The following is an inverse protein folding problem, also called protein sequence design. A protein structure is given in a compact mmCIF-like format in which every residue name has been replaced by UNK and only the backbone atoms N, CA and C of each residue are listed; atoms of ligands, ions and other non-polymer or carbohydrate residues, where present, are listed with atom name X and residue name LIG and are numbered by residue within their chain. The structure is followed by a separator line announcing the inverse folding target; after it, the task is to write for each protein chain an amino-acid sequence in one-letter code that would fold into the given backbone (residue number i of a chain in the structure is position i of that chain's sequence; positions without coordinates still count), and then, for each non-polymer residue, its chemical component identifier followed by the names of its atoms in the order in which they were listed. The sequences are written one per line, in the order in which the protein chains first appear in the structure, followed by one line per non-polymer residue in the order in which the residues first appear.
data_IF_250811308239
#
_entry.id   IF_250811308239
#
_cell.length_a   1.000
_cell.length_b   1.000
_cell.length_c   1.000
_cell.angle_alpha   90.00
_cell.angle_beta   90.00
_cell.angle_gamma   90.00
#
_symmetry.space_group_name_H-M   'P 1'
#
loop_
_entity.id
_entity.type
_entity.pdbx_description
1 polymer ?
#
# COMPACT_ATOMS: atom_id res chain seq x y z
N UNK A 1 0.65 -10.38 22.69
CA UNK A 1 -0.48 -10.50 21.81
C UNK A 1 -0.16 -10.29 20.53
N UNK A 2 -0.95 -11.15 19.54
CA UNK A 2 -0.69 -10.70 18.32
C UNK A 2 -1.67 -9.56 17.96
N UNK A 3 -0.23 -8.83 17.28
CA UNK A 3 -0.41 -7.24 16.40
C UNK A 3 -1.59 -7.92 15.58
N UNK A 4 -2.46 -6.24 14.99
CA UNK A 4 -3.50 -6.40 14.06
C UNK A 4 -2.63 -5.25 13.25
N UNK A 5 -2.39 -6.44 11.94
CA UNK A 5 -2.16 -5.41 10.64
C UNK A 5 -3.04 -5.13 9.41
N UNK A 6 -3.37 -4.00 9.11
CA UNK A 6 -4.80 -3.77 8.00
C UNK A 6 -3.70 -3.77 6.59
N UNK A 7 -4.04 -4.68 5.62
CA UNK A 7 -2.79 -4.60 4.14
C UNK A 7 -4.30 -4.02 3.05
N UNK A 8 -3.89 -3.21 2.96
CA UNK A 8 -4.78 -2.05 1.90
C UNK A 8 -4.71 -2.28 0.65
N UNK A 9 -5.45 -3.15 -0.35
CA UNK A 9 -5.16 -3.66 -1.56
C UNK A 9 -4.49 -5.14 -1.73
N UNK A 10 -4.51 -5.83 -0.92
CA UNK A 10 -4.28 -7.29 -0.28
C UNK A 10 -4.60 -8.42 -1.44
N UNK A 11 -5.21 -8.11 -2.56
CA UNK A 11 -5.81 -8.58 -3.67
C UNK A 11 -4.68 -8.45 -4.87
N UNK A 12 -4.42 -7.30 -4.76
CA UNK A 12 -3.53 -7.42 -5.92
C UNK A 12 -1.96 -7.83 -6.02
N UNK A 13 -1.23 -7.90 -7.37
CA UNK A 13 -0.54 -8.79 -7.57
C UNK A 13 1.01 -8.60 -6.31
N UNK A 14 1.12 -7.76 -5.14
CA UNK A 14 1.99 -7.73 -3.95
C UNK A 14 1.61 -8.37 -2.86
N UNK A 15 0.03 -8.06 -2.83
CA UNK A 15 -0.88 -8.16 -1.54
C UNK A 15 -0.82 -9.40 -0.86
N UNK A 16 -0.81 -10.70 -1.96
CA UNK A 16 -0.53 -12.37 -1.31
C UNK A 16 0.40 -12.34 -0.71
N UNK A 17 1.63 -12.24 -1.18
CA UNK A 17 2.71 -12.27 -0.61
C UNK A 17 2.88 -11.52 0.74
N UNK A 18 2.85 -10.26 0.65
CA UNK A 18 2.62 -9.25 2.31
C UNK A 18 1.85 -9.83 3.11
N UNK A 19 0.48 -10.08 2.64
CA UNK A 19 -0.46 -10.67 3.38
C UNK A 19 -0.04 -12.11 4.71
N UNK A 20 0.76 -13.05 3.67
CA UNK A 20 0.89 -14.20 3.84
C UNK A 20 2.44 -14.20 4.98
N UNK A 21 2.94 -13.39 4.24
CA UNK A 21 4.43 -13.34 5.35
C UNK A 21 4.01 -12.51 6.47
N UNK A 22 2.89 -11.49 6.96
CA UNK A 22 2.53 -11.40 7.93
C UNK A 22 2.01 -11.80 9.24
N UNK A 23 0.86 -12.90 8.35
CA UNK A 23 0.06 -13.72 8.81
C UNK A 23 1.08 -14.91 9.41
N UNK A 24 2.00 -15.36 8.56
CA UNK A 24 3.43 -16.07 9.20
C UNK A 24 4.08 -15.83 10.30
N UNK A 25 4.27 -14.20 10.51
CA UNK A 25 4.64 -13.91 11.69
C UNK A 25 4.51 -14.17 12.82
N UNK A 26 2.86 -13.93 12.74
CA UNK A 26 1.88 -14.23 14.03
C UNK A 26 0.64 -13.20 14.14
N UNK A 27 0.88 -11.84 13.01
CA UNK A 27 0.15 -11.15 13.23
C UNK A 27 -1.28 -11.56 12.77
N UNK A 28 -2.05 -10.77 13.09
CA UNK A 28 -3.43 -10.45 13.22
C UNK A 28 -3.63 -9.77 11.51
N UNK A 29 -4.06 -10.51 10.17
CA UNK A 29 -4.49 -9.58 9.23
C UNK A 29 -5.78 -9.57 8.66
N UNK A 30 -6.19 -7.73 8.47
CA UNK A 30 -7.26 -8.00 7.60
C UNK A 30 -6.57 -7.50 6.25
N UNK A 31 -7.24 -8.01 5.73
CA UNK A 31 -6.28 -8.12 4.03
C UNK A 31 -7.95 -7.01 3.49
N UNK A 32 -7.77 -5.94 2.79
CA UNK A 32 -8.78 -5.02 2.52
C UNK A 32 -8.31 -5.44 0.49
N UNK A 33 -9.37 -6.04 0.12
CA UNK A 33 -9.57 -6.07 -1.66
C UNK A 33 -10.74 -4.98 -2.13
N UNK A 34 -10.86 -4.90 -3.28
CA UNK A 34 -11.83 -4.09 -4.32
C UNK A 34 -12.94 -4.59 -3.80
N UNK A 35 -14.46 -4.24 -3.89
CA UNK A 35 -15.54 -4.92 -3.98
C UNK A 35 -15.91 -5.26 -5.48
N UNK A 36 -15.00 -5.15 -6.38
CA UNK A 36 -15.41 -5.91 -7.58
C UNK A 36 -14.55 -7.83 -7.56
N UNK A 37 -14.47 -8.28 -6.56
CA UNK A 37 -13.50 -9.11 -6.19
C UNK A 37 -14.23 -10.48 -5.66
N UNK A 38 -14.52 -11.72 -5.94
CA UNK A 38 -14.96 -12.65 -5.00
C UNK A 38 -14.54 -12.63 -3.93
N UNK A 39 -15.55 -13.07 -2.82
CA UNK A 39 -14.82 -13.54 -1.33
C UNK A 39 -14.23 -15.16 -1.51
N UNK A 40 -15.06 -15.28 -2.05
CA UNK A 40 -14.31 -17.08 -1.74
C UNK A 40 -12.43 -17.00 -2.97
N UNK A 41 -12.43 -16.50 -3.48
CA UNK A 41 -11.25 -16.30 -3.92
C UNK A 41 -9.94 -15.50 -3.32
N UNK A 42 -10.73 -14.95 -2.99
CA UNK A 42 -10.19 -13.73 -2.00
C UNK A 42 -9.58 -15.31 -0.89
N UNK A 43 -10.49 -15.98 -0.22
CA UNK A 43 -10.06 -16.89 0.83
C UNK A 43 -8.93 -18.00 0.42
N UNK A 44 -9.18 -18.00 -0.69
CA UNK A 44 -8.50 -19.51 -1.51
C UNK A 44 -6.92 -18.87 -1.41
N UNK A 45 -6.77 -17.26 -2.25
CA UNK A 45 -5.75 -17.24 -2.27
C UNK A 45 -4.69 -16.57 -1.05
N UNK A 46 -5.56 -16.09 -0.10
CA UNK A 46 -4.47 -16.40 1.01
C UNK A 46 -5.26 -16.49 1.82
N UNK A 47 -4.86 -18.03 3.15
CA UNK A 47 -6.05 -18.78 3.82
C UNK A 47 -5.31 -18.22 5.33
N UNK A 48 -6.16 -18.05 6.28
CA UNK A 48 -6.34 -17.63 7.59
C UNK A 48 -5.56 -16.31 7.93
N UNK A 49 -6.23 -15.18 6.88
CA UNK A 49 -6.26 -13.60 6.99
C UNK A 49 -7.91 -12.88 7.15
N UNK A 50 -8.34 -12.29 7.57
CA UNK A 50 -9.78 -11.70 7.46
C UNK A 50 -9.76 -10.96 6.44
N UNK A 51 -10.57 -10.68 5.49
CA UNK A 51 -11.12 -10.31 3.82
C UNK A 51 -12.02 -9.15 4.18
N UNK A 52 -11.76 -7.99 4.31
CA UNK A 52 -13.26 -7.03 3.75
C UNK A 52 -12.55 -6.72 2.57
N UNK A 53 -13.78 -5.46 2.06
CA UNK A 53 -13.47 -4.80 0.68
C UNK A 53 -14.33 -3.71 0.49
N UNK A 54 -13.48 -2.74 0.40
CA UNK A 54 -14.22 -1.40 -0.19
C UNK A 54 -13.49 -0.75 -1.30
N UNK A 55 -14.02 0.48 -1.90
CA UNK A 55 -13.47 1.24 -2.16
C UNK A 55 -12.67 2.10 -1.62
N UNK A 56 -11.50 2.17 -1.89
CA UNK A 56 -10.54 2.82 -0.71
C UNK A 56 -10.63 4.54 -1.57
N UNK A 57 -11.06 4.36 -3.20
CA UNK A 57 -11.09 5.91 -3.69
C UNK A 57 -11.37 6.33 -3.28
N UNK A 58 -12.81 6.26 -2.27
CA UNK A 58 -13.94 6.65 -2.33
C UNK A 58 -13.96 6.84 -0.47
N UNK A 59 -13.83 8.42 0.05
CA UNK A 59 -13.68 8.63 1.43
C UNK A 59 -15.19 8.15 1.86
N UNK A 60 -15.89 7.84 2.13
CA UNK A 60 -16.91 7.44 2.71
C UNK A 60 -17.10 6.07 2.70
N UNK A 61 -16.62 5.24 1.75
CA UNK A 61 -16.47 3.23 2.10
C UNK A 61 -15.21 3.08 2.44
N UNK A 62 -14.39 4.60 2.76
CA UNK A 62 -12.84 3.91 3.21
C UNK A 62 -13.73 4.07 5.15
N UNK A 63 -14.16 5.26 5.00
CA UNK A 63 -14.53 5.52 6.60
C UNK A 63 -15.47 4.20 7.10
N UNK A 64 -16.42 3.95 6.46
CA UNK A 64 -17.23 2.69 6.71
C UNK A 64 -16.31 1.40 7.12
N UNK A 65 -15.47 0.79 5.70
CA UNK A 65 -14.59 0.44 6.36
C UNK A 65 -13.83 -0.11 7.74
N UNK A 66 -13.35 1.44 7.86
CA UNK A 66 -12.36 1.43 9.42
C UNK A 66 -13.68 1.05 10.14
N UNK A 67 -15.01 1.45 10.24
CA UNK A 67 -15.85 1.33 11.31
C UNK A 67 -15.75 -0.33 11.21
N UNK A 68 -16.22 -1.07 10.63
CA UNK A 68 -16.16 -2.41 10.18
C UNK A 68 -15.07 -3.46 11.33
N UNK A 69 -13.93 -2.82 10.50
CA UNK A 69 -12.52 -2.99 10.85
C UNK A 69 -12.02 -2.65 12.74
N UNK A 70 -12.79 -1.56 13.22
CA UNK A 70 -13.14 -1.66 14.66
C UNK A 70 -13.78 -2.63 15.63
N UNK A 71 -14.93 -2.91 14.71
CA UNK A 71 -15.68 -3.71 14.87
C UNK A 71 -15.47 -5.22 15.34
N UNK A 72 -14.73 -5.71 14.22
CA UNK A 72 -13.49 -6.87 14.69
C UNK A 72 -12.85 -6.90 15.70
N UNK A 73 -12.29 -5.74 16.71
CA UNK A 73 -11.96 -6.18 17.61
C UNK A 73 -10.26 -6.00 17.54
N UNK A 74 -10.10 -4.60 18.09
CA UNK A 74 -8.29 -4.08 18.17
C UNK A 74 -7.94 -2.65 17.75
N UNK A 75 -6.92 -2.28 18.10
CA UNK A 75 -6.67 -0.98 17.04
C UNK A 75 -5.57 -1.77 16.13
N UNK A 76 -5.46 -1.16 14.90
CA UNK A 76 -4.17 -1.78 14.22
C UNK A 76 -2.84 -1.41 14.85
N UNK A 77 -1.81 -1.87 15.05
CA UNK A 77 -0.47 -1.21 15.25
C UNK A 77 0.54 -0.87 13.95
N UNK A 78 0.04 -1.72 12.49
CA UNK A 78 0.07 -1.65 11.49
C UNK A 78 -0.64 -1.36 10.21
N UNK A 79 -0.28 0.08 9.14
CA UNK A 79 -1.03 -0.21 8.19
C UNK A 79 -0.17 -0.40 6.57
N UNK A 80 -0.49 -1.37 5.63
CA UNK A 80 0.43 -1.21 4.85
C UNK A 80 -0.86 -0.70 3.96
N UNK A 81 -0.41 0.12 2.72
CA UNK A 81 -0.99 0.91 1.63
C UNK A 81 -0.54 0.04 0.20
N UNK A 82 -0.82 -0.74 0.08
CA UNK A 82 -0.33 -1.53 -1.68
C UNK A 82 -1.22 -1.16 -2.75
N UNK A 83 -2.66 -0.20 -2.49
CA UNK A 83 -4.17 0.37 -3.41
C UNK A 83 -2.55 0.73 -4.38
N UNK A 84 -2.89 0.10 -5.71
CA UNK A 84 -2.40 1.12 -6.81
C UNK A 84 -2.77 0.84 -8.79
N UNK A 85 -2.55 1.67 -9.21
CA UNK A 85 -2.16 1.09 -10.72
C UNK A 85 -1.60 1.85 -11.67
N UNK A 86 -1.38 1.79 -12.93
CA UNK A 86 -0.69 1.77 -13.86
C UNK A 86 -1.18 1.89 -14.72
N UNK A 87 -1.23 3.39 -15.49
CA UNK A 87 -1.47 3.30 -17.33
C UNK A 87 -0.56 4.67 -17.80
N UNK A 88 0.03 4.29 -18.72
CA UNK A 88 1.14 4.70 -19.76
C UNK A 88 0.53 5.78 -20.42
N UNK A 89 1.10 7.05 -20.53
CA UNK A 89 0.96 7.94 -21.62
C UNK A 89 1.98 9.15 -21.27
N UNK A 90 2.32 9.90 -22.39
CA UNK A 90 3.18 11.10 -22.59
C UNK A 90 2.09 12.27 -22.01
N UNK A 91 2.63 13.19 -21.45
CA UNK A 91 2.16 14.04 -20.54
C UNK A 91 1.22 15.02 -21.25
N UNK A 92 1.90 15.24 -23.06
CA UNK A 92 0.67 16.24 -23.74
C UNK A 92 -0.87 14.88 -24.39
N UNK A 93 -0.38 13.64 -24.13
CA UNK A 93 -1.40 12.37 -24.58
C UNK A 93 -2.27 12.01 -23.43
N UNK A 94 -2.11 12.60 -22.55
CA UNK A 94 -2.71 12.38 -20.81
C UNK A 94 -4.08 12.52 -21.51
N UNK A 95 -4.88 11.56 -20.92
CA UNK A 95 -6.45 12.20 -21.12
C UNK A 95 -7.14 12.50 -19.58
N UNK A 96 -8.14 13.61 -19.26
CA UNK A 96 -8.54 13.46 -18.36
C UNK A 96 -8.69 12.46 -17.44
N UNK A 97 -9.20 11.52 -18.13
CA UNK A 97 -10.06 10.17 -17.33
C UNK A 97 -8.83 9.92 -16.96
N UNK A 98 -7.24 9.22 -18.07
CA UNK A 98 -6.74 8.63 -17.08
C UNK A 98 -5.73 9.43 -16.07
N UNK A 99 -5.68 10.84 -16.55
CA UNK A 99 -5.71 11.69 -15.19
C UNK A 99 -6.12 11.30 -13.85
N UNK A 100 -7.56 11.55 -13.94
CA UNK A 100 -8.13 11.64 -12.52
C UNK A 100 -8.25 10.26 -12.39
N UNK A 101 -8.14 9.09 -12.65
CA UNK A 101 -7.82 7.54 -12.60
C UNK A 101 -6.68 7.35 -11.99
N UNK A 102 -5.50 7.65 -11.89
CA UNK A 102 -4.21 7.65 -11.58
C UNK A 102 -4.20 8.64 -10.49
N UNK A 103 -5.04 9.60 -10.18
CA UNK A 103 -4.75 10.05 -8.66
C UNK A 103 -6.05 9.85 -7.82
N UNK A 104 -6.78 9.15 -8.30
CA UNK A 104 -7.84 8.71 -7.29
C UNK A 104 -7.29 7.05 -6.92
N UNK A 105 -6.84 6.47 -7.51
CA UNK A 105 -6.29 4.85 -7.24
C UNK A 105 -4.73 4.85 -6.40
N UNK A 106 -4.09 5.28 -6.56
CA UNK A 106 -2.84 6.04 -6.58
C UNK A 106 -2.78 7.08 -5.04
N UNK A 107 -2.99 8.05 -5.45
CA UNK A 107 -3.20 8.62 -3.93
C UNK A 107 -4.53 9.18 -3.12
N UNK A 108 -5.62 9.21 -3.80
CA UNK A 108 -6.52 9.35 -2.99
C UNK A 108 -7.03 8.05 -1.89
N UNK A 109 -6.86 7.01 -2.23
CA UNK A 109 -7.07 5.49 -1.82
C UNK A 109 -6.51 5.35 -0.44
N UNK A 110 -4.75 5.84 -0.59
CA UNK A 110 -3.27 6.25 0.18
C UNK A 110 -3.90 6.94 1.16
N UNK A 111 -4.30 8.30 0.63
CA UNK A 111 -4.66 9.56 2.10
C UNK A 111 -5.99 9.37 2.57
N UNK A 112 -6.81 8.56 2.21
CA UNK A 112 -7.74 8.21 2.67
C UNK A 112 -7.66 7.11 3.84
N UNK A 113 -7.13 5.94 3.52
CA UNK A 113 -6.55 5.07 4.16
C UNK A 113 -5.11 5.62 5.27
N UNK A 114 -4.55 6.07 5.02
CA UNK A 114 -3.69 6.74 5.72
C UNK A 114 -4.15 7.61 7.15
N UNK A 115 -5.04 8.50 6.41
CA UNK A 115 -5.97 9.29 7.51
C UNK A 115 -6.69 8.46 8.46
N UNK A 116 -7.76 7.65 8.03
CA UNK A 116 -8.05 6.34 8.67
C UNK A 116 -7.87 5.66 9.91
N UNK A 117 -6.13 5.20 8.84
CA UNK A 117 -5.32 4.25 9.91
C UNK A 117 -4.95 4.69 11.01
N UNK A 118 -3.93 6.26 11.19
CA UNK A 118 -3.12 6.86 11.56
C UNK A 118 -3.90 7.16 12.84
N UNK A 119 -5.05 7.39 12.81
CA UNK A 119 -5.98 8.21 14.08
C UNK A 119 -5.74 6.50 15.09
N UNK A 120 -6.19 5.24 14.56
CA UNK A 120 -6.20 4.25 15.18
C UNK A 120 -5.02 3.45 15.76
N UNK A 121 -3.90 3.78 14.85
CA UNK A 121 -2.47 4.20 14.96
C UNK A 121 -2.31 4.38 16.30
N UNK A 122 -2.30 6.03 16.33
CA UNK A 122 -2.04 6.83 16.97
C UNK A 122 -3.28 6.16 18.67
N UNK A 123 -4.13 5.90 18.06
CA UNK A 123 -4.77 5.61 19.99
C UNK A 123 -4.16 4.29 20.12
N UNK A 124 -3.97 3.03 19.57
CA UNK A 124 -3.20 2.27 20.05
C UNK A 124 -1.87 2.34 20.86
N UNK A 125 -1.10 3.60 20.72
CA UNK A 125 0.13 3.87 21.36
C UNK A 125 1.18 4.40 20.76
N UNK A 126 0.57 3.96 19.40
CA UNK A 126 2.26 4.30 18.10
C UNK A 126 1.97 2.70 17.47
N UNK A 127 3.14 2.89 16.14
CA UNK A 127 3.13 1.92 15.44
C UNK A 127 3.38 1.96 14.07
N UNK A 128 3.09 1.63 12.84
CA UNK A 128 3.85 1.99 11.50
C UNK A 128 2.63 2.05 10.43
N UNK A 129 3.32 2.96 9.22
CA UNK A 129 2.67 3.07 8.06
C UNK A 129 3.51 2.91 6.81
N UNK A 130 3.17 1.43 5.93
CA UNK A 130 4.34 1.42 4.75
C UNK A 130 3.33 1.74 3.84
N UNK A 131 3.99 2.91 2.93
CA UNK A 131 3.28 3.35 1.49
C UNK A 131 4.03 2.77 0.36
N UNK A 132 3.19 2.48 -0.91
CA UNK A 132 4.12 1.94 -1.94
C UNK A 132 3.56 3.31 -3.09
N UNK A 133 4.84 3.68 -3.05
CA UNK A 133 5.29 4.43 -3.99
C UNK A 133 5.81 3.73 -5.26
N UNK A 134 6.79 4.62 -6.15
CA UNK A 134 7.26 4.24 -7.15
C UNK A 134 8.63 4.44 -7.38
N UNK A 135 9.65 3.91 -8.35
CA UNK A 135 11.19 4.63 -8.83
C UNK A 135 10.91 6.35 -9.19
N UNK A 136 9.66 5.91 -10.53
CA UNK A 136 9.35 7.12 -11.45
C UNK A 136 9.20 8.48 -10.23
N UNK A 137 8.67 8.24 -8.91
CA UNK A 137 8.45 9.52 -8.31
C UNK A 137 9.58 10.27 -7.66
N UNK A 138 10.97 9.59 -7.98
CA UNK A 138 11.95 10.20 -8.32
C UNK A 138 12.66 10.34 -9.17
N UNK A 139 12.54 9.32 -10.35
CA UNK A 139 13.40 9.78 -12.06
C UNK A 139 12.30 10.12 -13.00
N UNK A 140 12.51 11.11 -13.61
CA UNK A 140 12.04 11.54 -14.86
C UNK A 140 11.71 9.95 -15.37
N UNK A 141 10.56 9.76 -16.49
CA UNK A 141 10.38 8.76 -17.06
C UNK A 141 9.18 9.28 -18.82
N UNK A 142 10.01 9.18 -19.75
CA UNK A 142 9.07 8.80 -20.96
C UNK A 142 7.76 8.18 -20.74
N UNK A 143 6.74 8.62 -20.94
CA UNK A 143 5.90 8.03 -21.28
C UNK A 143 5.12 7.49 -19.67
N UNK A 144 4.83 8.28 -18.67
CA UNK A 144 4.03 7.59 -17.17
C UNK A 144 4.13 8.83 -16.52
N UNK A 145 3.75 10.49 -16.85
CA UNK A 145 3.73 12.02 -16.31
C UNK A 145 2.61 11.52 -15.15
N UNK A 146 1.46 11.28 -15.64
CA UNK A 146 0.22 11.04 -14.45
C UNK A 146 0.69 10.08 -13.65
N UNK A 147 0.90 8.88 -14.04
CA UNK A 147 1.58 7.82 -13.35
C UNK A 147 2.78 8.09 -12.02
N UNK A 148 3.81 9.14 -12.55
CA UNK A 148 4.70 9.78 -11.94
C UNK A 148 5.05 10.58 -10.72
N UNK A 149 3.57 11.42 -11.22
CA UNK A 149 2.75 12.33 -10.28
C UNK A 149 2.33 12.43 -9.71
N UNK A 150 1.58 10.91 -10.12
CA UNK A 150 0.59 10.37 -8.79
C UNK A 150 1.49 9.56 -7.32
N UNK A 151 2.86 8.91 -8.01
CA UNK A 151 3.02 8.56 -7.19
C UNK A 151 4.59 9.10 -6.11
N UNK A 152 4.59 10.39 -6.92
CA UNK A 152 5.52 11.30 -5.91
C UNK A 152 4.59 12.02 -5.21
N UNK A 153 3.45 12.47 -5.43
CA UNK A 153 2.76 13.08 -4.18
C UNK A 153 2.40 12.00 -3.08
N UNK A 154 2.43 10.25 -3.55
CA UNK A 154 2.47 9.40 -2.23
C UNK A 154 4.07 9.62 -1.09
N UNK A 155 5.20 10.01 -2.38
CA UNK A 155 6.04 10.04 -1.68
C UNK A 155 5.70 10.98 -0.73
N UNK A 156 5.33 12.18 -0.90
CA UNK A 156 5.04 13.48 -0.47
C UNK A 156 4.09 13.08 0.51
N UNK A 157 3.12 12.81 0.46
CA UNK A 157 2.43 12.53 1.44
C UNK A 157 2.90 12.15 2.60
N UNK A 158 3.64 10.63 2.62
CA UNK A 158 4.35 9.69 3.45
C UNK A 158 5.35 10.25 4.36
N UNK A 159 6.16 11.52 3.42
CA UNK A 159 7.31 12.40 4.37
C UNK A 159 6.48 13.19 5.33
N UNK A 160 5.25 14.02 5.13
CA UNK A 160 4.86 14.65 5.37
C UNK A 160 3.87 13.85 7.19
N UNK A 161 3.74 13.03 6.73
CA UNK A 161 2.57 12.03 7.73
C UNK A 161 3.64 11.82 8.32
N UNK A 162 4.85 11.26 8.31
CA UNK A 162 6.14 11.17 9.17
C UNK A 162 6.87 12.07 9.99
N UNK A 163 6.84 13.48 9.99
CA UNK A 163 7.04 14.35 10.67
C UNK A 163 5.82 14.96 11.65
N UNK A 164 4.34 14.80 10.81
CA UNK A 164 3.37 15.48 11.65
C UNK A 164 3.08 14.26 12.93
N UNK A 165 3.08 12.55 13.09
CA UNK A 165 2.90 11.61 13.40
C UNK A 165 4.22 11.48 14.14
N UNK A 166 5.01 11.90 13.77
CA UNK A 166 6.34 11.46 15.09
C UNK A 166 6.08 11.92 16.72
N UNK A 167 5.35 12.42 17.09
CA UNK A 167 5.12 12.63 18.61
C UNK A 167 3.96 11.57 19.03
N UNK A 168 3.12 11.04 18.38
CA UNK A 168 1.96 10.00 18.82
C UNK A 168 3.35 8.48 18.51
N UNK A 169 4.63 8.51 18.16
CA UNK A 169 5.21 7.32 18.14
C UNK A 169 4.83 6.54 16.50
N UNK A 170 3.71 7.38 15.93
CA UNK A 170 3.78 6.06 14.67
C UNK A 170 4.66 6.69 13.46
N UNK A 171 5.44 5.75 12.93
CA UNK A 171 6.51 5.73 12.11
C UNK A 171 5.67 5.91 10.55
N UNK A 172 6.10 6.21 9.54
CA UNK A 172 5.38 6.64 7.90
C UNK A 172 6.93 5.90 7.42
N UNK A 173 6.93 4.96 6.85
CA UNK A 173 8.10 4.72 5.43
C UNK A 173 7.03 4.66 4.18
N UNK A 174 8.04 4.92 3.01
CA UNK A 174 7.53 4.70 1.55
C UNK A 174 8.44 3.97 1.11
N UNK A 175 7.82 2.54 0.55
CA UNK A 175 8.69 1.88 -0.83
C UNK A 175 8.74 2.42 -1.92
N UNK A 176 9.71 2.38 -2.93
CA UNK A 176 10.00 2.75 -4.27
C UNK A 176 10.37 1.65 -4.80
N UNK A 177 9.44 0.77 -5.24
CA UNK A 177 9.77 -0.68 -6.30
C UNK A 177 10.00 -0.26 -7.60
N UNK A 178 11.07 -0.91 -8.39
CA UNK A 178 10.93 -0.75 -9.72
C UNK A 178 10.01 -1.59 -10.41
N UNK A 179 10.23 -2.44 -10.96
CA UNK A 179 9.16 -3.50 -11.65
C UNK A 179 9.14 -4.64 -10.66
N UNK A 180 7.49 -4.71 -9.68
CA UNK A 180 7.28 -5.89 -9.40
C UNK A 180 7.24 -7.28 -9.97
N UNK A 181 7.25 -8.35 -10.08
CA UNK A 181 7.51 -9.42 -10.74
C UNK A 181 5.75 -10.03 -10.63
N UNK A 182 5.22 -9.64 -11.17
CA UNK A 182 3.72 -10.12 -10.89
C UNK A 182 3.31 -10.48 -12.27
N UNK A 183 2.14 -10.91 -12.18
CA UNK A 183 1.85 -12.04 -13.82
C UNK A 183 0.83 -10.83 -14.39
N UNK A 184 0.64 -9.27 -13.66
CA UNK A 184 -0.14 -8.42 -14.44
C UNK A 184 1.16 -8.23 -15.45
N UNK A 185 2.17 -7.41 -14.59
CA UNK A 185 3.50 -6.88 -15.08
C UNK A 185 4.02 -7.42 -16.40
N UNK A 186 4.14 -9.20 -16.26
CA UNK A 186 4.55 -9.67 -17.38
C UNK A 186 3.74 -9.70 -18.61
N UNK A 187 2.56 -9.49 -17.93
CA UNK A 187 1.98 -9.59 -19.46
C UNK A 187 1.72 -8.50 -20.48
N UNK A 188 2.32 -7.33 -19.41
CA UNK A 188 2.32 -5.86 -20.27
C UNK A 188 3.50 -5.44 -20.82
N UNK A 189 4.90 -6.05 -19.43
CA UNK A 189 6.10 -5.25 -19.87
C UNK A 189 6.90 -6.07 -21.17
N UNK A 190 7.69 -5.50 -21.27
CA UNK A 190 8.87 -6.09 -22.19
C UNK A 190 10.10 -6.59 -21.24
N UNK A 191 10.62 -8.01 -22.28
CA UNK A 191 11.49 -8.87 -21.00
C UNK A 191 12.45 -7.76 -20.73
N UNK A 192 12.81 -6.77 -21.70
CA UNK A 192 13.84 -6.09 -20.76
C UNK A 192 13.80 -5.33 -19.64
N UNK A 193 12.45 -4.97 -19.49
CA UNK A 193 12.03 -4.04 -18.40
C UNK A 193 11.77 -4.91 -17.19
N UNK A 194 11.92 -6.19 -17.28
CA UNK A 194 11.11 -7.49 -16.33
C UNK A 194 12.24 -8.24 -15.93
N UNK A 195 13.59 -7.89 -16.72
CA UNK A 195 15.01 -8.34 -16.43
C UNK A 195 15.49 -7.88 -14.94
N UNK A 196 15.25 -6.43 -14.44
CA UNK A 196 15.56 -6.30 -12.85
C UNK A 196 14.23 -6.02 -12.01
N UNK A 197 13.20 -6.83 -12.50
CA UNK A 197 11.88 -7.06 -11.95
C UNK A 197 11.99 -7.66 -9.85
N UNK A 198 11.64 -7.27 -9.52
CA UNK A 198 11.43 -7.40 -8.05
C UNK A 198 10.47 -8.11 -7.60
N UNK A 199 10.86 -9.87 -6.34
CA UNK A 199 9.74 -10.21 -6.61
C UNK A 199 9.10 -9.29 -5.68
N UNK A 200 7.75 -10.80 -5.29
CA UNK A 200 6.75 -9.35 -4.67
C UNK A 200 7.24 -10.48 -3.04
N UNK A 201 7.66 -11.36 -3.01
CA UNK A 201 8.24 -11.73 -1.67
C UNK A 201 9.60 -11.28 -1.57
N UNK A 202 10.18 -10.78 -1.85
CA UNK A 202 11.60 -9.56 -1.82
C UNK A 202 10.94 -8.32 -1.25
N UNK A 203 10.12 -7.93 -1.54
CA UNK A 203 9.28 -6.85 -1.44
C UNK A 203 8.71 -6.64 0.43
N UNK A 204 7.81 -7.51 0.07
CA UNK A 204 7.17 -8.32 1.30
C UNK A 204 8.23 -8.26 2.88
N UNK A 205 9.37 -9.04 2.26
CA UNK A 205 10.13 -8.69 3.53
C UNK A 205 10.70 -7.33 4.52
N UNK A 206 10.95 -6.71 3.08
CA UNK A 206 11.08 -5.16 3.14
C UNK A 206 10.22 -4.27 4.14
N UNK A 207 8.74 -4.62 3.81
CA UNK A 207 7.21 -4.57 4.61
C UNK A 207 7.47 -5.06 5.88
N UNK A 208 7.69 -6.57 5.81
CA UNK A 208 7.53 -7.16 7.18
C UNK A 208 8.68 -6.39 8.24
N UNK A 209 9.73 -5.93 7.61
CA UNK A 209 10.81 -5.59 8.76
C UNK A 209 10.34 -3.78 8.84
N UNK A 210 9.49 -3.40 8.07
CA UNK A 210 9.47 -1.75 8.26
C UNK A 210 8.33 -2.12 9.23
N UNK A 211 7.68 -2.81 9.50
CA UNK A 211 6.44 -3.38 10.14
C UNK A 211 6.78 -4.24 11.43
N UNK A 212 8.06 -3.63 11.80
CA UNK A 212 8.39 -4.57 13.29
C UNK A 212 9.35 -3.14 13.77
N UNK A 213 9.74 -3.92 15.00
CA UNK A 213 10.63 -2.98 15.93
C UNK A 213 12.27 -2.34 16.05
N UNK A 214 12.42 -3.72 14.76
CA UNK A 214 13.88 -3.62 14.50
C UNK A 214 13.92 -2.49 13.77
N UNK A 215 12.57 -2.33 12.91
CA UNK A 215 12.96 -0.92 12.22
C UNK A 215 12.83 0.58 12.97
N UNK A 216 12.36 0.17 14.19
CA UNK A 216 11.91 1.57 15.13
C UNK A 216 13.03 2.93 15.09
N UNK A 217 14.03 3.09 14.46
CA UNK A 217 14.58 4.23 14.03
C UNK A 217 14.17 4.86 12.96
N UNK A 218 13.22 4.18 11.93
CA UNK A 218 13.73 4.48 10.27
C UNK A 218 11.93 5.18 10.48
N UNK A 219 11.70 6.43 9.74
CA UNK A 219 10.26 7.07 9.77
C UNK A 219 10.97 8.24 8.50
N UNK A 220 9.96 8.74 7.87
CA UNK A 220 10.32 9.38 6.70
C UNK A 220 10.79 9.00 5.81
N UNK A 221 11.70 7.55 5.92
CA UNK A 221 12.48 7.12 4.71
C UNK A 221 11.67 6.57 3.51
N UNK A 222 12.36 7.00 2.33
CA UNK A 222 12.03 6.45 0.95
C UNK A 222 13.20 5.55 0.31
N UNK A 223 12.63 4.05 0.40
CA UNK A 223 13.33 3.06 -0.02
C UNK A 223 13.15 2.37 -1.17
N UNK A 224 14.34 2.63 -2.09
CA UNK A 224 14.30 2.31 -3.34
C UNK A 224 14.55 0.53 -3.28
N UNK A 225 13.74 -0.12 -3.73
CA UNK A 225 13.60 -1.96 -3.90
C UNK A 225 13.12 -2.21 -5.05
#
# INVERSE_FOLDING_TARGET
MAELTVVCGASGGLGPAVATLLAQRGDRVIAVASPREKREDLEQRVPGVTWEQADLTDRENTEQLWRRIDLLGGLPRWLVNLTGGYRASRALETSGDDYRFLLRLNLASCWWSCREGAQRIVASGGGGIVNISARQALEGGVGSAAYAVSKAAVLRLSQVLAAELKPDKVRVNVLLPTVIDTPANRAERSAEAMRHAVSPEAVAKVIGWLCSEESGAVTGAALTV
#
